data_IF_883471784402
#
_entry.id   IF_883471784402
#
_cell.length_a   1.000
_cell.length_b   1.000
_cell.length_c   1.000
_cell.angle_alpha   90.00
_cell.angle_beta   90.00
_cell.angle_gamma   90.00
#
_symmetry.space_group_name_H-M   'P 1'
#
loop_
_entity.id
_entity.type
_entity.pdbx_description
1 polymer ?
#
# COMPACT_ATOMS: atom_id res chain seq x y z
N UNK A 1 18.56 0.80 1.52
CA UNK A 1 17.73 2.63 1.50
C UNK A 1 16.76 2.75 0.94
N UNK A 2 15.95 3.41 1.61
CA UNK A 2 14.78 3.29 0.77
C UNK A 2 14.45 4.07 -0.45
N UNK A 3 13.43 3.55 -1.56
CA UNK A 3 13.81 4.17 -2.80
C UNK A 3 13.37 5.95 -2.87
N UNK A 4 12.13 5.84 -1.49
CA UNK A 4 12.33 7.78 -1.55
C UNK A 4 13.39 8.53 -1.27
N UNK A 5 14.38 7.62 -0.25
CA UNK A 5 15.66 8.33 -0.18
C UNK A 5 16.29 8.63 -0.84
N UNK A 6 16.65 7.43 -1.95
CA UNK A 6 17.75 7.16 -3.37
C UNK A 6 17.16 8.42 -4.19
N UNK A 7 15.86 8.42 -4.58
CA UNK A 7 15.55 9.57 -5.34
C UNK A 7 15.36 10.81 -5.05
N UNK A 8 15.30 11.19 -3.70
CA UNK A 8 15.95 12.68 -3.50
C UNK A 8 17.44 12.97 -3.37
N UNK A 9 18.35 12.14 -3.22
CA UNK A 9 19.37 11.84 -3.33
C UNK A 9 19.89 12.09 -4.79
N UNK A 10 19.00 11.63 -5.60
CA UNK A 10 19.41 11.33 -6.89
C UNK A 10 19.12 12.93 -7.78
N UNK A 11 18.06 13.19 -7.62
CA UNK A 11 17.36 14.89 -7.68
C UNK A 11 17.92 16.12 -7.12
N UNK A 12 18.83 15.59 -6.08
CA UNK A 12 19.79 16.91 -5.60
C UNK A 12 20.76 16.82 -6.14
N UNK A 13 21.62 15.44 -6.29
CA UNK A 13 22.95 15.36 -7.71
C UNK A 13 22.12 16.21 -8.95
N UNK A 14 21.45 15.81 -9.46
CA UNK A 14 20.93 16.16 -10.60
C UNK A 14 20.70 17.71 -10.93
N UNK A 15 20.15 18.05 -9.87
CA UNK A 15 19.03 19.74 -10.09
C UNK A 15 20.01 20.55 -9.55
N UNK A 16 20.93 20.34 -8.70
CA UNK A 16 21.34 20.95 -7.12
C UNK A 16 20.52 21.63 -6.46
N UNK A 17 19.43 21.53 -6.85
CA UNK A 17 18.19 21.66 -5.75
C UNK A 17 17.66 20.63 -4.78
N UNK A 18 17.40 20.96 -3.61
CA UNK A 18 16.57 20.21 -2.35
C UNK A 18 15.67 19.63 -2.75
N UNK A 19 15.45 18.34 -2.77
CA UNK A 19 13.88 18.09 -2.94
C UNK A 19 13.11 18.28 -2.56
N UNK A 20 13.29 18.47 -1.07
CA UNK A 20 12.39 19.55 0.01
C UNK A 20 12.05 20.66 -0.59
N UNK A 21 13.01 21.57 -1.20
CA UNK A 21 12.25 22.96 -1.51
C UNK A 21 11.38 22.69 -3.33
N UNK A 22 12.31 21.83 -4.13
CA UNK A 22 10.94 21.36 -5.43
C UNK A 22 10.08 20.90 -5.05
N UNK A 23 9.32 20.46 -3.88
CA UNK A 23 8.35 20.07 -3.00
C UNK A 23 7.12 20.72 -2.42
N UNK A 24 8.04 22.19 -1.87
CA UNK A 24 8.03 22.88 -1.32
C UNK A 24 7.08 24.33 -2.08
N UNK A 25 7.76 24.34 -3.33
CA UNK A 25 7.31 25.24 -4.48
C UNK A 25 6.29 24.35 -5.23
N UNK A 26 5.97 23.20 -4.94
CA UNK A 26 5.12 22.51 -5.61
C UNK A 26 3.45 22.62 -4.66
N UNK A 27 4.09 22.61 -3.30
CA UNK A 27 3.09 22.68 -2.05
C UNK A 27 2.06 24.14 -2.36
N UNK A 28 2.65 24.54 -3.13
CA UNK A 28 2.28 26.11 -3.57
C UNK A 28 0.96 26.16 -4.58
N UNK A 29 1.15 25.16 -5.53
CA UNK A 29 0.35 25.22 -6.56
C UNK A 29 -0.25 23.70 -6.42
N UNK A 30 -0.20 23.25 -4.87
CA UNK A 30 -0.39 21.48 -4.74
C UNK A 30 -2.20 21.39 -4.02
N UNK A 31 -2.63 20.48 -5.46
CA UNK A 31 -3.99 19.96 -4.91
C UNK A 31 -4.71 20.85 -6.18
N UNK A 32 -4.47 21.94 -6.97
CA UNK A 32 -5.20 22.48 -8.20
C UNK A 32 -5.59 20.86 -9.23
N UNK A 33 -6.51 20.90 -9.72
CA UNK A 33 -6.59 20.11 -10.92
C UNK A 33 -6.23 21.29 -12.04
N UNK A 34 -5.38 20.37 -12.56
CA UNK A 34 -4.54 20.66 -14.00
C UNK A 34 -6.08 21.24 -14.95
N UNK A 35 -6.92 20.61 -14.92
CA UNK A 35 -7.91 20.91 -15.87
C UNK A 35 -9.21 21.13 -14.66
N UNK A 36 -9.76 21.75 -13.57
CA UNK A 36 -10.86 22.01 -13.10
C UNK A 36 -12.17 21.71 -13.91
N UNK A 37 -12.83 20.82 -13.27
CA UNK A 37 -14.55 20.75 -14.10
C UNK A 37 -14.60 20.15 -15.11
N UNK A 38 -13.05 19.21 -15.75
CA UNK A 38 -13.20 18.79 -16.91
C UNK A 38 -12.98 17.27 -16.76
N UNK A 39 -12.99 16.96 -15.51
CA UNK A 39 -12.85 15.58 -15.25
C UNK A 39 -13.68 14.82 -14.30
N UNK A 40 -14.88 13.49 -14.50
CA UNK A 40 -15.24 13.01 -13.62
C UNK A 40 -14.68 11.81 -13.21
N UNK A 41 -14.97 11.11 -11.63
CA UNK A 41 -14.22 10.04 -11.27
C UNK A 41 -15.58 8.86 -11.18
N UNK A 42 -15.79 8.03 -11.72
CA UNK A 42 -16.76 6.83 -10.86
C UNK A 42 -16.19 5.91 -10.33
N UNK A 43 -16.39 5.54 -9.09
CA UNK A 43 -15.95 5.02 -8.23
C UNK A 43 -16.63 3.58 -8.19
N UNK A 44 -16.48 2.17 -8.73
CA UNK A 44 -16.97 1.01 -8.59
C UNK A 44 -16.55 0.58 -7.35
N UNK A 45 -17.63 0.46 -6.59
CA UNK A 45 -17.22 -0.01 -5.14
C UNK A 45 -17.92 -1.19 -4.74
N UNK A 46 -17.51 -2.48 -3.80
CA UNK A 46 -18.22 -4.08 -3.81
C UNK A 46 -18.28 -3.50 -2.32
N UNK A 47 -18.95 -4.55 -1.41
CA UNK A 47 -18.34 -5.19 -0.42
C UNK A 47 -17.51 -6.07 -0.23
N UNK A 48 -17.09 -5.61 1.05
CA UNK A 48 -15.50 -6.49 0.73
C UNK A 48 -15.52 -7.99 1.10
N UNK A 49 -16.17 -8.39 1.48
CA UNK A 49 -16.43 -9.96 2.33
C UNK A 49 -17.00 -10.60 0.33
N UNK A 50 -17.93 -10.01 -0.32
CA UNK A 50 -18.10 -10.26 -1.19
C UNK A 50 -17.16 -10.18 -2.55
N UNK A 51 -16.39 -8.82 -2.61
CA UNK A 51 -14.90 -8.66 -2.93
C UNK A 51 -14.27 -9.89 -3.04
N UNK A 52 -14.46 -10.69 -1.66
CA UNK A 52 -12.83 -11.39 -1.21
C UNK A 52 -13.01 -12.24 -2.33
N UNK A 53 -14.45 -13.00 -2.14
CA UNK A 53 -15.09 -14.27 -2.68
C UNK A 53 -14.81 -14.18 -3.45
N UNK A 54 -15.10 -13.45 -4.97
CA UNK A 54 -15.15 -12.75 -6.12
C UNK A 54 -13.66 -13.04 -6.38
N UNK A 55 -12.68 -12.49 -6.24
CA UNK A 55 -11.76 -12.50 -6.06
C UNK A 55 -10.71 -13.88 -6.04
N UNK A 56 -11.18 -14.81 -5.00
CA UNK A 56 -10.95 -16.08 -4.81
C UNK A 56 -10.64 -16.58 -6.03
N UNK A 57 -12.70 -16.79 -6.21
CA UNK A 57 -13.07 -17.15 -7.49
C UNK A 57 -12.45 -17.00 -9.13
N UNK A 58 -12.33 -15.84 -8.96
CA UNK A 58 -11.43 -15.34 -10.06
C UNK A 58 -9.95 -15.97 -10.50
N UNK A 59 -9.20 -16.71 -9.09
CA UNK A 59 -7.86 -16.95 -9.83
C UNK A 59 -8.36 -18.31 -9.87
N UNK A 60 -9.10 -18.49 -9.34
CA UNK A 60 -9.62 -20.94 -9.69
C UNK A 60 -10.25 -20.80 -11.10
N UNK A 61 -11.19 -19.34 -11.16
CA UNK A 61 -11.37 -19.37 -12.87
C UNK A 61 -9.98 -19.36 -13.67
N UNK A 62 -8.54 -18.44 -13.07
CA UNK A 62 -7.33 -18.33 -13.93
C UNK A 62 -6.89 -19.75 -13.62
N UNK A 63 -6.78 -20.58 -12.65
CA UNK A 63 -6.13 -21.94 -13.08
C UNK A 63 -6.79 -22.58 -14.33
N UNK A 64 -7.84 -23.02 -14.29
CA UNK A 64 -8.63 -23.97 -15.15
C UNK A 64 -8.60 -22.98 -16.66
N UNK A 65 -7.95 -21.42 -16.68
CA UNK A 65 -8.10 -21.07 -18.01
C UNK A 65 -6.28 -21.43 -17.95
N UNK A 66 -5.51 -21.78 -17.61
CA UNK A 66 -4.22 -22.70 -17.76
C UNK A 66 -2.99 -21.60 -17.63
N UNK A 67 -3.79 -20.45 -16.52
CA UNK A 67 -2.26 -19.79 -15.45
C UNK A 67 -1.31 -20.14 -15.26
N UNK A 68 -1.25 -21.87 -14.85
CA UNK A 68 0.47 -22.29 -15.29
C UNK A 68 1.12 -22.71 -15.99
N UNK A 69 0.53 -22.83 -16.86
CA UNK A 69 1.43 -23.14 -18.39
C UNK A 69 1.65 -21.81 -18.59
N UNK A 70 0.88 -21.10 -18.89
CA UNK A 70 0.96 -19.40 -19.39
C UNK A 70 2.79 -18.63 -18.42
N UNK A 71 2.10 -18.81 -16.54
CA UNK A 71 3.75 -19.07 -15.76
C UNK A 71 4.50 -19.57 -16.28
N UNK A 72 4.79 -20.87 -16.51
CA UNK A 72 5.85 -22.06 -16.86
C UNK A 72 6.11 -21.41 -18.25
N UNK A 73 5.70 -21.37 -19.28
CA UNK A 73 6.02 -20.72 -20.71
C UNK A 73 6.61 -19.31 -20.58
N UNK A 74 6.36 -18.40 -19.75
CA UNK A 74 6.99 -17.27 -19.30
C UNK A 74 8.30 -17.02 -18.75
N UNK A 75 8.02 -18.00 -17.98
CA UNK A 75 9.92 -18.46 -16.60
C UNK A 75 10.30 -18.92 -17.95
N UNK A 76 10.69 -19.74 -18.92
CA UNK A 76 10.76 -20.44 -19.87
C UNK A 76 11.85 -19.76 -20.81
N UNK A 77 11.12 -18.79 -21.63
CA UNK A 77 11.46 -17.86 -22.43
C UNK A 77 12.19 -16.90 -21.78
N UNK A 78 11.77 -16.83 -20.54
CA UNK A 78 12.35 -15.04 -20.11
C UNK A 78 13.65 -16.07 -19.57
N UNK A 79 13.96 -17.13 -18.99
CA UNK A 79 14.96 -17.57 -18.10
C UNK A 79 15.85 -18.44 -19.59
N UNK A 80 15.67 -18.49 -20.80
CA UNK A 80 15.84 -18.83 -21.88
C UNK A 80 17.28 -17.47 -22.05
N UNK A 81 16.59 -16.42 -22.63
CA UNK A 81 16.85 -14.96 -22.94
C UNK A 81 17.83 -14.29 -21.52
N UNK A 82 17.49 -14.63 -20.40
CA UNK A 82 18.56 -14.11 -19.39
C UNK A 82 19.57 -15.08 -18.89
N UNK A 83 19.88 -16.20 -19.68
CA UNK A 83 21.19 -17.05 -19.36
C UNK A 83 21.78 -16.51 -20.74
N UNK A 84 21.17 -16.23 -21.74
CA UNK A 84 21.76 -15.81 -23.10
C UNK A 84 22.62 -14.53 -22.30
N UNK A 85 21.92 -13.50 -21.73
CA UNK A 85 22.26 -12.13 -21.22
C UNK A 85 23.12 -12.23 -20.14
N UNK A 86 23.62 -12.93 -19.35
CA UNK A 86 24.50 -13.17 -18.33
C UNK A 86 23.79 -12.27 -16.78
N UNK A 87 22.89 -11.99 -17.06
CA UNK A 87 22.21 -11.48 -15.84
C UNK A 87 21.51 -12.34 -15.04
N UNK A 88 21.91 -11.85 -13.31
CA UNK A 88 21.12 -12.56 -12.36
C UNK A 88 19.27 -12.07 -12.66
N UNK A 89 18.58 -13.02 -11.61
CA UNK A 89 17.00 -12.36 -11.67
C UNK A 89 16.88 -11.24 -10.67
N UNK A 90 16.38 -10.37 -11.08
CA UNK A 90 15.79 -9.59 -10.28
C UNK A 90 14.49 -9.36 -9.94
N UNK A 91 13.97 -9.97 -9.36
CA UNK A 91 12.50 -10.15 -9.21
C UNK A 91 12.21 -9.25 -8.45
N UNK A 92 12.42 -8.04 -8.58
CA UNK A 92 12.43 -6.28 -7.65
C UNK A 92 12.26 -5.11 -8.63
N UNK A 93 12.21 -6.19 -10.08
CA UNK A 93 11.47 -4.61 -11.06
C UNK A 93 11.07 -5.60 -12.70
N UNK A 94 9.97 -4.33 -12.89
CA UNK A 94 9.65 -5.08 -14.37
C UNK A 94 8.23 -5.98 -14.57
N UNK A 95 8.25 -7.16 -14.95
CA UNK A 95 7.08 -8.27 -15.44
C UNK A 95 7.14 -9.02 -13.83
N UNK A 96 7.87 -8.93 -13.51
CA UNK A 96 8.45 -9.97 -12.37
C UNK A 96 7.57 -9.09 -10.55
N UNK A 97 7.06 -7.72 -10.91
CA UNK A 97 6.39 -7.53 -9.57
C UNK A 97 5.30 -7.58 -9.64
N UNK A 98 4.92 -8.47 -11.15
CA UNK A 98 3.33 -8.56 -11.18
C UNK A 98 2.44 -9.39 -10.62
N UNK A 99 1.35 -9.71 -9.64
CA UNK A 99 0.75 -10.85 -8.98
C UNK A 99 0.39 -11.85 -9.62
N UNK A 100 0.91 -13.26 -9.09
CA UNK A 100 0.95 -14.33 -9.70
C UNK A 100 2.31 -14.52 -10.32
N UNK A 101 3.28 -14.26 -10.49
CA UNK A 101 4.60 -14.37 -11.01
C UNK A 101 5.35 -14.79 -9.38
N UNK A 102 5.90 -13.90 -8.97
CA UNK A 102 6.67 -13.73 -7.42
C UNK A 102 5.93 -14.86 -6.76
N UNK A 103 3.90 -14.93 -6.40
CA UNK A 103 4.11 -16.08 -5.60
C UNK A 103 4.18 -17.41 -5.96
N UNK A 104 4.42 -17.78 -7.23
CA UNK A 104 4.88 -19.08 -7.90
C UNK A 104 6.54 -19.59 -8.51
N UNK A 105 7.24 -18.22 -7.23
CA UNK A 105 8.47 -18.54 -8.01
C UNK A 105 9.48 -19.99 -7.98
N UNK A 106 8.82 -20.04 -6.67
CA UNK A 106 9.67 -21.82 -5.82
C UNK A 106 9.03 -23.09 -6.73
N UNK A 107 8.19 -22.57 -7.04
CA UNK A 107 6.92 -23.83 -7.70
C UNK A 107 7.12 -23.89 -9.56
N UNK A 108 7.45 -22.56 -10.28
CA UNK A 108 8.47 -22.62 -11.19
C UNK A 108 9.64 -22.66 -11.22
N UNK A 109 10.89 -22.54 -10.11
CA UNK A 109 12.10 -23.03 -10.60
C UNK A 109 12.34 -24.82 -10.24
N UNK A 110 11.29 -25.71 -9.76
CA UNK A 110 11.45 -26.89 -9.70
C UNK A 110 11.78 -27.51 -11.13
N UNK A 111 12.79 -28.55 -10.97
CA UNK A 111 12.84 -29.34 -12.17
C UNK A 111 11.56 -30.01 -12.74
N UNK A 112 11.27 -30.15 -14.13
CA UNK A 112 9.71 -30.80 -14.48
C UNK A 112 9.32 -31.64 -13.14
N UNK A 113 10.49 -33.20 -13.57
CA UNK A 113 10.41 -34.35 -12.65
C UNK A 113 10.07 -34.17 -11.00
N UNK A 114 10.23 -33.10 -10.72
CA UNK A 114 10.02 -33.00 -9.30
C UNK A 114 8.77 -32.53 -9.36
N UNK A 115 7.92 -31.17 -10.09
CA UNK A 115 6.43 -30.64 -10.02
C UNK A 115 5.32 -31.72 -9.65
N UNK A 116 5.54 -33.13 -10.75
CA UNK A 116 4.03 -34.16 -10.04
C UNK A 116 4.70 -34.23 -8.64
N UNK A 117 5.41 -34.52 -7.99
CA UNK A 117 5.74 -34.80 -6.55
C UNK A 117 4.72 -34.24 -5.66
N UNK A 118 4.97 -35.02 -4.28
CA UNK A 118 4.09 -34.46 -3.37
C UNK A 118 4.77 -33.52 -2.64
N UNK A 119 5.84 -32.54 -3.24
CA UNK A 119 6.51 -31.57 -2.45
C UNK A 119 5.97 -30.56 -3.65
N UNK A 120 6.15 -30.95 -5.03
CA UNK A 120 6.14 -30.02 -6.24
C UNK A 120 3.75 -29.67 -6.08
N UNK A 121 3.41 -30.43 -5.58
CA UNK A 121 2.07 -30.19 -5.57
C UNK A 121 1.39 -29.31 -4.32
N UNK A 122 2.08 -29.71 -3.20
CA UNK A 122 2.22 -28.78 -1.96
C UNK A 122 3.21 -27.30 -2.10
N UNK A 123 3.78 -27.32 -3.02
CA UNK A 123 4.66 -25.26 -3.21
C UNK A 123 3.43 -24.82 -4.35
N UNK A 124 2.43 -25.40 -5.12
CA UNK A 124 1.56 -25.01 -6.42
C UNK A 124 0.53 -24.55 -5.19
N UNK A 125 -0.21 -25.47 -4.35
CA UNK A 125 -1.40 -25.48 -3.62
C UNK A 125 -0.56 -24.03 -2.62
N UNK A 126 0.58 -23.76 -2.14
CA UNK A 126 0.96 -22.54 -1.23
C UNK A 126 1.06 -21.40 -2.30
N UNK A 127 1.52 -21.90 -3.41
CA UNK A 127 1.61 -20.51 -4.53
C UNK A 127 0.14 -20.19 -4.66
N UNK A 128 -1.31 -21.33 -4.81
CA UNK A 128 -2.53 -20.37 -4.94
C UNK A 128 -2.90 -19.67 -4.04
N UNK A 129 -2.66 -20.01 -2.87
CA UNK A 129 -3.04 -19.59 -1.95
C UNK A 129 -2.50 -17.99 -1.56
N UNK A 130 -0.81 -18.18 -1.45
CA UNK A 130 -0.45 -16.91 -1.65
C UNK A 130 -0.87 -15.86 -2.55
N UNK A 131 -1.04 -16.15 -3.68
CA UNK A 131 -2.07 -15.27 -4.66
C UNK A 131 -3.26 -14.80 -4.49
N UNK A 132 -4.15 -15.67 -4.05
CA UNK A 132 -5.41 -15.72 -3.74
C UNK A 132 -4.96 -14.42 -2.43
N UNK A 133 -4.48 -14.81 -1.63
CA UNK A 133 -4.37 -13.29 -0.49
C UNK A 133 -3.53 -11.95 -0.56
N UNK A 134 -2.82 -12.21 -1.80
CA UNK A 134 -1.80 -11.27 -2.58
C UNK A 134 -2.65 -10.40 -2.94
N UNK A 135 -3.99 -10.89 -3.77
CA UNK A 135 -4.96 -10.30 -4.60
C UNK A 135 -5.86 -9.48 -3.67
N UNK A 136 -6.35 -10.04 -2.68
CA UNK A 136 -7.02 -9.44 -1.87
C UNK A 136 -6.16 -8.48 -0.89
N UNK A 137 -5.22 -8.28 -0.53
CA UNK A 137 -4.73 -7.18 -0.32
C UNK A 137 -4.38 -5.92 -0.69
N UNK A 138 -3.95 -6.76 -2.13
CA UNK A 138 -3.77 -5.60 -3.24
C UNK A 138 -5.17 -5.04 -3.46
N UNK A 139 -6.65 -5.67 -3.58
CA UNK A 139 -7.90 -4.40 -3.61
C UNK A 139 -8.11 -3.92 -2.63
N UNK A 140 -7.80 -4.20 -1.19
CA UNK A 140 -8.02 -3.54 -0.22
C UNK A 140 -6.93 -2.26 -0.18
N UNK A 141 -5.54 -2.09 -0.64
CA UNK A 141 -4.71 -1.45 -0.75
C UNK A 141 -5.37 -0.31 -2.15
N UNK A 142 -5.82 -0.61 -2.99
CA UNK A 142 -6.60 0.10 -3.90
C UNK A 142 -7.36 0.92 -2.98
N UNK A 143 -8.63 0.53 -2.54
CA UNK A 143 -9.49 0.91 -1.86
C UNK A 143 -9.13 2.27 -1.05
N UNK A 144 -7.92 1.61 -0.20
CA UNK A 144 -7.26 2.75 0.87
C UNK A 144 -6.66 3.92 -0.07
N UNK A 145 -6.08 3.62 -0.40
CA UNK A 145 -5.24 4.43 -1.95
C UNK A 145 -6.46 5.67 -2.07
N UNK A 146 -7.21 5.07 -2.82
CA UNK A 146 -9.00 5.77 -4.02
C UNK A 146 -9.10 6.99 -2.40
N UNK A 147 -9.73 6.30 -0.87
CA UNK A 147 -10.15 6.67 0.25
C UNK A 147 -9.26 8.27 0.34
N UNK A 148 -7.38 7.38 0.41
CA UNK A 148 -6.65 8.33 1.38
C UNK A 148 -6.12 9.26 -0.42
N UNK A 149 -6.15 9.43 -1.21
CA UNK A 149 -5.80 10.33 -2.19
C UNK A 149 -6.65 11.22 -2.61
N UNK A 150 -8.16 10.87 -2.36
CA UNK A 150 -9.09 11.73 -2.64
C UNK A 150 -10.40 12.17 -2.06
N UNK A 151 -10.64 11.10 -0.69
CA UNK A 151 -11.65 11.63 0.10
C UNK A 151 -10.81 11.89 1.31
N UNK A 152 -9.67 11.70 1.79
CA UNK A 152 -9.22 11.78 3.38
C UNK A 152 -8.20 13.23 2.79
N UNK A 153 -8.12 13.86 1.99
CA UNK A 153 -7.11 14.73 1.82
C UNK A 153 -8.01 16.24 1.86
N UNK A 154 -8.32 17.24 2.77
CA UNK A 154 -8.60 18.31 2.58
C UNK A 154 -8.03 19.62 1.42
N UNK A 155 -6.90 19.25 1.54
CA UNK A 155 -6.31 21.03 0.85
C UNK A 155 -6.29 20.62 -0.69
N UNK A 156 -7.08 19.44 -0.79
CA UNK A 156 -6.79 19.10 -2.42
C UNK A 156 -8.01 19.38 -3.34
N UNK A 157 -8.18 20.10 -4.31
CA UNK A 157 -9.20 19.73 -5.18
C UNK A 157 -9.20 18.80 -6.04
N UNK A 158 -10.15 18.08 -5.64
CA UNK A 158 -10.83 16.83 -6.03
C UNK A 158 -11.94 16.79 -7.32
N UNK A 159 -11.74 16.25 -8.27
CA UNK A 159 -13.02 16.16 -9.42
C UNK A 159 -14.38 15.29 -8.51
N UNK A 160 -15.22 15.71 -9.10
CA UNK A 160 -16.68 14.73 -8.39
C UNK A 160 -16.11 13.39 -8.38
N UNK A 161 -16.83 12.41 -7.67
CA UNK A 161 -16.76 11.21 -7.52
C UNK A 161 -17.82 10.71 -6.96
N UNK A 162 -18.25 9.58 -8.12
CA UNK A 162 -19.54 9.32 -7.88
C UNK A 162 -19.35 7.67 -7.57
N UNK A 163 -19.89 7.03 -6.52
CA UNK A 163 -19.85 5.77 -5.92
C UNK A 163 -20.90 5.11 -6.65
N UNK A 164 -20.56 4.16 -7.57
CA UNK A 164 -21.42 2.82 -8.68
C UNK A 164 -21.22 1.35 -7.59
N UNK A 165 -22.43 0.97 -7.30
CA UNK A 165 -22.73 0.00 -6.50
C UNK A 165 -22.45 -1.70 -6.96
N UNK A 166 -21.20 -2.40 -7.30
CA UNK A 166 -21.12 -3.45 -7.97
C UNK A 166 -21.09 -4.80 -6.71
N UNK A 167 -22.49 -4.33 -5.57
CA UNK A 167 -21.99 -5.57 -4.64
C UNK A 167 -23.16 -6.83 -5.44
N UNK A 168 -24.03 -6.65 -6.02
CA UNK A 168 -25.11 -7.34 -6.43
C UNK A 168 -24.99 -6.78 -7.83
N UNK A 169 -24.28 -8.47 -8.72
CA UNK A 169 -24.24 -8.31 -10.04
C UNK A 169 -25.65 -8.49 -10.84
N UNK A 170 -26.66 -9.17 -10.44
CA UNK A 170 -27.92 -9.16 -10.91
C UNK A 170 -28.53 -7.62 -11.35
N UNK A 171 -27.82 -6.65 -10.49
CA UNK A 171 -28.33 -5.20 -10.78
C UNK A 171 -27.09 -4.56 -11.39
N UNK A 172 -25.98 -4.49 -11.57
CA UNK A 172 -25.35 -3.89 -12.83
C UNK A 172 -25.96 -2.90 -13.85
N UNK A 173 -26.88 -3.37 -14.58
CA UNK A 173 -27.67 -2.34 -15.32
C UNK A 173 -28.07 -1.38 -14.57
N UNK A 174 -28.92 -1.18 -13.90
CA UNK A 174 -29.16 -0.20 -13.31
C UNK A 174 -28.51 0.56 -11.90
N UNK A 175 -27.75 -0.18 -11.25
CA UNK A 175 -26.72 0.63 -9.92
C UNK A 175 -25.13 1.05 -10.76
N UNK A 176 -24.81 0.41 -11.68
CA UNK A 176 -23.53 0.87 -12.40
C UNK A 176 -23.95 1.50 -13.98
N UNK A 177 -24.31 0.79 -14.69
CA UNK A 177 -24.15 0.95 -16.21
C UNK A 177 -25.62 2.39 -16.28
N UNK A 178 -26.79 2.41 -16.36
CA UNK A 178 -27.52 3.24 -16.43
C UNK A 178 -27.04 4.88 -15.55
N UNK A 179 -27.01 4.10 -14.65
CA UNK A 179 -26.24 5.00 -13.04
C UNK A 179 -25.02 6.13 -13.69
N UNK A 180 -24.15 5.60 -14.06
CA UNK A 180 -22.99 5.63 -15.29
C UNK A 180 -22.94 6.69 -16.46
N UNK A 181 -24.08 6.14 -16.86
CA UNK A 181 -24.28 6.72 -17.99
C UNK A 181 -25.17 7.96 -18.02
N UNK A 182 -26.44 8.25 -16.60
CA UNK A 182 -26.95 8.97 -16.49
C UNK A 182 -25.89 10.48 -16.25
N UNK A 183 -24.78 9.48 -15.55
CA UNK A 183 -23.95 10.87 -14.57
C UNK A 183 -23.25 11.50 -15.82
N UNK A 184 -22.69 10.68 -17.02
CA UNK A 184 -21.73 10.97 -17.91
C UNK A 184 -22.78 12.30 -18.64
N UNK A 185 -23.67 12.06 -18.55
CA UNK A 185 -24.60 12.67 -20.32
C UNK A 185 -25.02 14.14 -19.00
N UNK A 186 -25.06 14.02 -18.57
CA UNK A 186 -25.45 15.12 -17.14
C UNK A 186 -24.02 16.10 -17.04
N UNK A 187 -23.11 15.34 -17.27
CA UNK A 187 -21.93 16.14 -16.98
C UNK A 187 -21.21 16.53 -18.69
N UNK A 188 -21.64 16.09 -19.42
CA UNK A 188 -21.23 16.47 -20.93
C UNK A 188 -22.45 17.88 -21.13
N UNK A 189 -23.55 17.49 -20.79
CA UNK A 189 -24.29 18.59 -21.01
C UNK A 189 -24.81 19.77 -20.50
N UNK A 190 -23.62 19.53 -19.18
CA UNK A 190 -24.17 21.05 -18.40
C UNK A 190 -25.14 20.87 -17.69
N UNK A 191 -26.07 20.06 -17.67
CA UNK A 191 -27.01 19.45 -16.80
C UNK A 191 -26.87 18.72 -15.35
N UNK A 192 -28.32 19.22 -14.56
CA UNK A 192 -28.00 19.38 -13.05
C UNK A 192 -27.82 17.58 -12.85
N UNK A 193 -26.89 17.04 -12.26
CA UNK A 193 -27.36 15.38 -12.26
C UNK A 193 -28.29 14.93 -11.43
N UNK A 194 -29.05 14.12 -11.29
CA UNK A 194 -30.10 13.54 -10.18
C UNK A 194 -29.03 12.84 -9.25
N UNK A 195 -27.83 12.03 -9.69
CA UNK A 195 -26.71 11.61 -8.44
C UNK A 195 -25.53 12.86 -7.38
N UNK A 196 -25.56 12.72 -6.52
CA UNK A 196 -24.50 13.10 -5.78
C UNK A 196 -23.60 12.76 -5.55
N UNK A 197 -22.58 13.39 -5.53
CA UNK A 197 -21.42 13.27 -6.27
C UNK A 197 -20.88 12.66 -4.18
N UNK A 198 -20.03 11.86 -3.67
CA UNK A 198 -19.46 11.62 -2.70
C UNK A 198 -18.93 12.90 -1.96
N UNK A 199 -19.36 12.81 -1.05
CA UNK A 199 -19.06 13.86 0.64
C UNK A 199 -18.01 13.62 0.90
N UNK A 200 -16.89 14.58 0.96
CA UNK A 200 -15.65 14.49 1.73
C UNK A 200 -15.74 14.76 2.88
N UNK A 201 -15.33 13.47 3.52
CA UNK A 201 -15.57 13.55 5.23
C UNK A 201 -14.07 14.37 5.72
N UNK A 202 -14.33 15.35 5.93
CA UNK A 202 -12.88 16.49 6.19
C UNK A 202 -13.21 16.49 7.51
N UNK A 203 -11.83 15.47 8.57
CA UNK A 203 -12.56 15.55 9.76
C UNK A 203 -11.53 16.81 10.15
N UNK A 204 -11.50 18.08 10.31
CA UNK A 204 -10.77 18.82 10.89
C UNK A 204 -9.98 18.68 12.29
N UNK A 205 -10.26 17.40 12.75
CA UNK A 205 -8.83 17.12 13.84
C UNK A 205 -7.54 16.73 13.12
N UNK A 206 -8.19 15.89 11.51
CA UNK A 206 -6.99 15.18 11.35
C UNK A 206 -6.31 16.03 10.33
N UNK A 207 -6.82 17.47 10.15
CA UNK A 207 -5.81 18.24 9.52
C UNK A 207 -4.68 18.96 10.32
N UNK A 208 -5.01 18.91 11.67
CA UNK A 208 -4.05 19.68 12.41
C UNK A 208 -3.27 18.75 13.02
N UNK A 209 -2.55 17.21 12.48
CA UNK A 209 -1.60 16.50 12.33
C UNK A 209 -0.75 16.78 11.60
N UNK A 210 0.30 16.82 11.99
CA UNK A 210 1.02 16.71 10.92
C UNK A 210 1.72 15.03 10.89
N UNK A 211 1.77 14.71 9.46
CA UNK A 211 2.24 13.46 9.24
C UNK A 211 3.38 13.33 8.89
N UNK A 212 4.12 14.72 8.98
CA UNK A 212 5.59 14.53 8.33
C UNK A 212 6.49 15.01 9.49
N UNK A 213 5.68 15.08 10.81
CA UNK A 213 6.70 15.35 11.34
C UNK A 213 7.60 14.36 12.17
N UNK A 214 8.85 15.21 12.71
CA UNK A 214 9.99 14.26 13.26
C UNK A 214 9.82 14.34 14.64
N UNK A 215 9.34 13.20 15.15
CA UNK A 215 9.45 13.01 16.62
C UNK A 215 10.55 11.95 17.27
N UNK A 216 11.39 12.53 17.70
CA UNK A 216 12.10 11.45 18.42
C UNK A 216 11.77 10.37 19.82
N UNK A 217 11.94 9.73 19.93
CA UNK A 217 11.49 8.78 21.49
C UNK A 217 13.19 8.38 22.33
N UNK A 218 13.31 9.63 23.15
CA UNK A 218 14.47 8.90 24.02
C UNK A 218 14.46 7.60 24.77
N UNK A 219 13.21 6.93 25.19
CA UNK A 219 13.59 5.92 25.45
C UNK A 219 13.37 4.49 24.53
N UNK A 220 13.23 4.77 23.58
CA UNK A 220 13.55 4.00 22.29
C UNK A 220 14.43 4.31 21.26
N UNK A 221 15.19 4.99 21.43
CA UNK A 221 16.43 5.92 20.75
C UNK A 221 15.52 6.00 19.41
N UNK A 222 14.70 5.72 19.13
CA UNK A 222 14.45 5.95 17.74
C UNK A 222 13.03 7.88 16.95
N UNK A 223 13.94 7.78 15.92
CA UNK A 223 13.58 8.42 15.25
C UNK A 223 12.02 8.23 14.48
N UNK A 224 10.32 8.66 14.95
CA UNK A 224 9.21 8.16 13.87
C UNK A 224 8.83 9.57 13.50
N UNK A 225 8.01 8.95 11.89
CA UNK A 225 7.39 10.07 11.89
C UNK A 225 6.27 10.37 11.85
N UNK A 226 5.65 11.52 11.87
CA UNK A 226 3.91 11.66 12.35
C UNK A 226 4.17 11.90 13.01
N UNK A 227 2.84 12.92 13.92
CA UNK A 227 2.47 12.98 15.38
C UNK A 227 1.59 11.59 15.72
N UNK A 228 0.90 11.52 14.94
CA UNK A 228 -0.06 10.21 15.25
C UNK A 228 0.20 8.83 15.06
N UNK A 229 1.77 8.50 14.66
CA UNK A 229 2.29 7.30 14.23
C UNK A 229 3.25 7.43 16.14
N UNK A 230 3.25 8.65 16.18
CA UNK A 230 4.34 8.79 17.75
C UNK A 230 3.06 8.28 18.87
N UNK A 231 2.26 9.27 18.75
CA UNK A 231 1.39 8.84 19.73
C UNK A 231 0.98 7.08 19.97
N UNK A 232 0.83 6.79 18.61
CA UNK A 232 0.71 5.42 18.78
C UNK A 232 2.16 4.73 19.37
N UNK A 233 3.43 5.10 18.94
CA UNK A 233 4.14 4.28 19.76
C UNK A 233 3.97 4.79 21.30
N UNK A 234 4.24 5.58 21.52
CA UNK A 234 4.18 6.03 23.13
C UNK A 234 2.72 5.05 24.05
N UNK A 235 1.86 4.57 23.42
CA UNK A 235 0.71 4.17 23.99
C UNK A 235 1.06 2.47 23.64
N UNK A 236 2.43 2.09 22.34
CA UNK A 236 2.77 0.66 22.55
C UNK A 236 3.54 -0.04 23.20
N UNK A 237 2.68 -1.39 22.94
CA UNK A 237 3.42 -2.38 24.31
C UNK A 237 4.87 -2.41 24.07
N UNK A 238 5.30 -2.26 23.08
CA UNK A 238 6.90 -2.23 23.26
C UNK A 238 7.64 -1.11 23.47
N UNK A 239 7.10 -0.01 23.29
CA UNK A 239 7.47 1.08 24.07
C UNK A 239 7.72 0.83 25.75
N UNK A 240 6.20 0.61 26.28
CA UNK A 240 6.15 0.73 27.96
C UNK A 240 6.93 -0.81 28.18
N UNK A 241 7.16 -2.00 27.74
CA UNK A 241 8.33 -2.59 27.98
C UNK A 241 9.74 -2.25 28.09
N UNK A 242 9.94 -1.60 27.23
CA UNK A 242 11.22 -0.80 26.84
C UNK A 242 11.44 0.23 28.36
N UNK A 243 10.43 1.25 28.48
CA UNK A 243 10.50 1.88 29.44
C UNK A 243 10.47 1.30 31.26
N UNK A 244 9.71 0.21 30.50
CA UNK A 244 9.92 -0.77 32.27
C UNK A 244 11.36 -1.17 32.34
N UNK A 245 12.26 -1.34 31.41
CA UNK A 245 13.24 -2.25 31.75
C UNK A 245 14.49 -1.02 31.97
N UNK A 246 14.11 0.41 31.38
CA UNK A 246 14.90 1.49 31.28
C UNK A 246 14.99 2.00 32.82
N UNK A 247 13.67 1.73 33.39
CA UNK A 247 13.35 2.09 35.07
C UNK A 247 13.86 1.03 36.08
N UNK A 248 13.99 0.36 35.43
CA UNK A 248 14.55 -0.96 36.71
C UNK A 248 16.35 -0.85 36.29
N UNK A 249 16.76 -0.35 35.45
CA UNK A 249 17.56 -0.61 35.66
C UNK A 249 18.54 0.71 36.26
N UNK A 250 18.00 1.99 35.79
CA UNK A 250 18.26 2.99 36.83
C UNK A 250 17.68 3.23 38.34
N UNK A 251 16.82 2.14 38.87
CA UNK A 251 16.80 1.54 40.30
C UNK A 251 17.79 0.62 40.76
N UNK A 252 18.37 0.01 39.85
CA UNK A 252 19.75 -0.56 40.05
C UNK A 252 20.93 -0.14 40.39
N UNK A 253 21.23 0.89 39.30
CA UNK A 253 22.17 1.82 39.11
C UNK A 253 22.37 2.94 40.90
N UNK A 254 21.11 3.57 40.93
CA UNK A 254 20.59 4.36 42.11
C UNK A 254 21.14 2.97 43.20
N UNK A 255 20.66 2.14 43.53
CA UNK A 255 21.17 1.12 44.48
C UNK A 255 22.64 0.56 44.43
N UNK A 256 23.47 0.40 43.62
CA UNK A 256 25.05 0.58 43.28
C UNK A 256 25.69 1.64 44.34
N UNK A 257 24.90 3.01 43.95
CA UNK A 257 25.72 3.98 44.04
C UNK A 257 25.19 4.52 45.25
N UNK A 258 24.23 3.86 46.13
CA UNK A 258 23.61 4.19 47.66
C UNK A 258 24.69 3.00 48.20
N UNK A 259 24.83 2.21 48.18
CA UNK A 259 26.35 0.69 48.54
C UNK A 259 27.34 1.28 48.23
N UNK A 260 28.16 1.73 46.99
CA UNK A 260 29.14 2.51 47.21
C UNK A 260 29.58 4.27 48.21
N UNK A 261 28.63 5.18 48.03
CA UNK A 261 28.61 6.07 49.11
C UNK A 261 28.69 5.77 50.42
N UNK A 262 28.06 4.54 50.74
CA UNK A 262 27.81 4.09 52.25
C UNK A 262 29.26 3.34 52.82
N UNK A 263 30.12 2.65 51.63
CA UNK A 263 31.40 2.32 52.31
C UNK A 263 32.57 3.26 52.40
N UNK A 264 32.86 4.62 51.55
CA UNK A 264 33.38 5.57 51.37
C UNK A 264 32.92 5.93 52.95
N UNK A 265 31.91 6.26 53.65
CA UNK A 265 32.14 6.92 54.84
C UNK A 265 32.33 6.15 56.29
N UNK A 266 33.03 5.01 55.96
CA UNK A 266 33.31 4.17 57.51
C UNK A 266 34.94 3.87 57.09
#
# INVERSE_FOLDING_TARGET
MCNYCCRSIELWLKTGRRHSEVLDEQKLSEGQLRRPGATVILWLKCDQAIHDERLNNRVDSMLREGLIEELLNFHDSHNKQRIKDGKPPDYTKGVFQTLGFKEFHEYLMLPEEKRDSDEGRKLLQQSIENMKMATRRYARRQNKMVKGRFLDIPTREVPPIYELNTTDLSKWDNEVKDKAIAIIESYINNVPCSYEPLKRNIDEEKTKIDRHSCNYCEVCERLIIGDKEFSIHMNSHKHKRVLKKKNKLLAQEEKKEKQENNKEQI
#
